data_IF_832468612217
#
_entry.id   IF_832468612217
#
_cell.length_a   1.000
_cell.length_b   1.000
_cell.length_c   1.000
_cell.angle_alpha   90.00
_cell.angle_beta   90.00
_cell.angle_gamma   90.00
#
_symmetry.space_group_name_H-M   'P 1'
#
loop_
_entity.id
_entity.type
_entity.pdbx_description
1 polymer ?
#
# COMPACT_ATOMS: atom_id res chain seq x y z
N UNK A 1 18.87 -63.88 40.25
CA UNK A 1 18.48 -62.22 39.94
C UNK A 1 18.61 -61.19 38.59
N UNK A 2 17.78 -60.84 37.99
CA UNK A 2 17.56 -60.57 36.71
C UNK A 2 16.90 -59.64 36.58
N UNK A 3 17.83 -58.48 36.23
CA UNK A 3 17.27 -56.84 36.39
C UNK A 3 16.24 -56.45 34.96
N UNK A 4 15.05 -56.24 34.86
CA UNK A 4 14.80 -55.74 33.99
C UNK A 4 14.51 -54.19 33.87
N UNK A 5 15.42 -54.12 32.77
CA UNK A 5 15.24 -52.46 32.17
C UNK A 5 14.13 -52.21 31.65
N UNK A 6 13.14 -51.13 32.17
CA UNK A 6 12.36 -50.84 31.39
C UNK A 6 12.69 -49.55 30.65
N UNK A 7 12.70 -49.70 29.54
CA UNK A 7 12.68 -48.30 28.57
C UNK A 7 11.17 -47.76 28.40
N UNK A 8 11.76 -46.34 29.13
CA UNK A 8 10.92 -45.23 28.41
C UNK A 8 10.98 -44.72 27.58
N UNK A 9 9.47 -45.16 26.75
CA UNK A 9 9.54 -44.67 25.33
C UNK A 9 9.37 -42.84 25.58
N UNK A 10 9.96 -41.92 25.24
CA UNK A 10 9.64 -40.53 25.08
C UNK A 10 8.89 -40.24 23.82
N UNK A 11 7.68 -40.04 23.11
CA UNK A 11 7.13 -39.50 22.82
C UNK A 11 7.56 -38.17 22.37
N UNK A 12 8.63 -38.04 21.34
CA UNK A 12 8.58 -36.41 20.83
C UNK A 12 7.46 -36.24 20.02
N UNK A 13 6.68 -35.28 20.84
CA UNK A 13 5.87 -34.57 19.80
C UNK A 13 6.03 -33.58 18.66
N UNK A 14 6.20 -33.93 17.02
CA UNK A 14 7.21 -32.94 16.69
C UNK A 14 5.99 -31.74 16.24
N UNK A 15 5.96 -30.80 17.02
CA UNK A 15 4.82 -29.88 16.25
C UNK A 15 5.12 -29.23 15.08
N UNK A 16 5.23 -30.01 14.11
CA UNK A 16 5.31 -29.85 12.76
C UNK A 16 4.58 -28.09 12.10
N UNK A 17 5.47 -27.43 12.51
CA UNK A 17 4.76 -26.02 11.90
C UNK A 17 4.10 -26.34 10.74
N UNK A 18 2.66 -26.23 10.53
CA UNK A 18 2.39 -26.53 9.03
C UNK A 18 2.97 -24.96 8.25
N UNK A 19 3.74 -25.52 7.16
CA UNK A 19 3.88 -24.34 6.25
C UNK A 19 2.88 -24.07 5.84
N UNK A 20 3.17 -22.55 5.82
CA UNK A 20 2.09 -21.61 5.19
C UNK A 20 1.89 -22.12 4.03
N UNK A 21 0.48 -23.02 3.71
CA UNK A 21 0.23 -23.04 2.03
C UNK A 21 0.63 -21.49 1.24
N UNK A 22 1.44 -21.85 0.33
CA UNK A 22 1.18 -20.85 -0.80
C UNK A 22 0.05 -19.72 -1.24
N UNK A 23 -0.08 -18.87 -0.99
CA UNK A 23 -1.52 -17.93 -1.11
C UNK A 23 -1.87 -18.04 -2.43
N UNK A 24 -3.17 -19.02 -2.73
CA UNK A 24 -3.77 -18.96 -4.30
C UNK A 24 -3.67 -17.19 -4.61
N UNK A 25 -3.81 -17.15 -5.80
CA UNK A 25 -3.77 -15.85 -6.22
C UNK A 25 -5.63 -15.28 -6.68
N UNK A 26 -6.01 -16.61 -6.65
CA UNK A 26 -7.67 -16.91 -6.35
C UNK A 26 -7.85 -16.59 -4.99
N UNK A 27 -7.77 -16.63 -3.87
CA UNK A 27 -8.00 -16.22 -2.55
C UNK A 27 -7.23 -14.94 -2.53
N UNK A 28 -6.56 -14.31 -2.92
CA UNK A 28 -5.90 -12.73 -3.10
C UNK A 28 -6.83 -11.50 -3.73
N UNK A 29 -7.39 -10.62 -2.45
CA UNK A 29 -8.30 -9.33 -2.95
C UNK A 29 -7.49 -8.33 -2.65
N UNK A 30 -7.26 -7.20 -3.50
CA UNK A 30 -6.75 -6.49 -3.58
C UNK A 30 -7.23 -4.92 -3.48
N UNK A 31 -6.72 -4.11 -2.49
CA UNK A 31 -7.97 -2.61 -2.58
C UNK A 31 -6.26 -1.98 -2.88
N UNK A 32 -6.13 -1.33 -3.85
CA UNK A 32 -5.26 0.21 -3.56
C UNK A 32 -5.38 0.82 -3.55
N UNK A 33 -5.00 2.08 -2.99
CA UNK A 33 -5.21 3.54 -2.62
C UNK A 33 -4.24 4.40 -3.33
N UNK A 34 -4.69 5.06 -4.13
CA UNK A 34 -3.80 6.98 -4.03
C UNK A 34 -5.03 7.82 -3.87
N UNK A 35 -4.89 8.90 -2.41
CA UNK A 35 -5.91 9.74 -2.79
C UNK A 35 -5.55 10.67 -3.16
N UNK A 36 -4.38 11.17 -3.37
CA UNK A 36 -3.59 12.25 -4.58
C UNK A 36 -4.21 13.26 -3.56
N UNK A 37 -5.21 13.66 -2.93
CA UNK A 37 -5.46 15.21 -1.94
C UNK A 37 -6.22 15.88 -3.02
N UNK A 38 -5.50 16.66 -3.76
CA UNK A 38 -6.01 17.21 -4.96
C UNK A 38 -5.37 17.10 -6.36
N UNK A 39 -5.25 17.66 -6.69
CA UNK A 39 -4.76 17.87 -8.65
C UNK A 39 -3.20 18.31 -8.22
N UNK A 40 -3.12 19.01 -7.11
CA UNK A 40 -1.78 19.39 -6.82
C UNK A 40 -0.80 18.79 -6.61
N UNK A 41 -1.76 18.02 -5.55
CA UNK A 41 -0.66 16.91 -4.50
C UNK A 41 -0.41 15.95 -5.38
N UNK A 42 -1.36 15.56 -5.73
CA UNK A 42 -1.41 14.05 -6.54
C UNK A 42 -0.30 13.66 -7.74
N UNK A 43 0.97 13.34 -7.11
CA UNK A 43 2.00 13.28 -8.08
C UNK A 43 2.06 12.25 -9.43
N UNK A 44 2.47 12.18 -9.83
CA UNK A 44 3.12 11.06 -10.79
C UNK A 44 3.74 9.62 -10.55
N UNK A 45 4.77 9.97 -9.23
CA UNK A 45 4.69 8.74 -8.59
C UNK A 45 3.80 7.96 -8.35
N UNK A 46 2.84 8.66 -7.80
CA UNK A 46 1.60 7.75 -6.69
C UNK A 46 1.72 6.67 -7.85
N UNK A 47 0.76 7.11 -9.49
CA UNK A 47 0.27 6.45 -10.48
C UNK A 47 1.54 5.88 -11.25
N UNK A 48 2.44 5.68 -10.88
CA UNK A 48 3.60 5.25 -11.73
C UNK A 48 3.53 3.80 -10.67
N UNK A 49 3.42 4.05 -9.68
CA UNK A 49 3.12 2.79 -8.10
C UNK A 49 2.16 1.88 -8.09
N UNK A 50 0.62 2.39 -8.77
CA UNK A 50 -0.38 1.60 -9.37
C UNK A 50 0.08 1.28 -10.27
N UNK A 51 0.87 1.55 -11.74
CA UNK A 51 1.24 0.47 -12.71
C UNK A 51 2.36 -0.71 -12.46
N UNK A 52 2.98 -0.32 -11.52
CA UNK A 52 3.98 -1.08 -10.92
C UNK A 52 3.45 -2.87 -9.92
N UNK A 53 2.57 -2.25 -9.46
CA UNK A 53 1.76 -3.26 -8.48
C UNK A 53 0.95 -3.91 -9.42
N UNK A 54 -0.16 -3.11 -10.68
CA UNK A 54 -0.99 -3.61 -11.00
C UNK A 54 -0.15 -4.83 -12.41
N UNK A 55 0.67 -4.49 -12.81
CA UNK A 55 1.85 -5.63 -13.56
C UNK A 55 1.91 -6.66 -12.79
N UNK A 56 2.48 -6.37 -11.24
CA UNK A 56 2.40 -7.57 -10.52
C UNK A 56 1.31 -8.70 -10.52
N UNK A 57 0.73 -7.88 -10.42
CA UNK A 57 -0.47 -8.59 -10.25
C UNK A 57 -0.97 -9.36 -11.33
N UNK A 58 -1.39 -8.85 -12.37
CA UNK A 58 -1.14 -9.00 -13.62
C UNK A 58 -0.68 -10.68 -13.95
N UNK A 59 0.73 -10.49 -14.11
CA UNK A 59 1.84 -11.96 -13.61
C UNK A 59 1.50 -12.50 -12.78
N UNK A 60 0.76 -12.21 -11.49
CA UNK A 60 0.69 -13.53 -10.56
C UNK A 60 -0.92 -13.85 -10.82
N UNK A 61 -1.48 -13.44 -12.10
CA UNK A 61 -2.67 -14.26 -12.73
C UNK A 61 -3.89 -13.86 -11.45
N UNK A 62 -4.06 -12.84 -10.87
CA UNK A 62 -4.65 -12.51 -9.46
C UNK A 62 -5.95 -12.18 -10.52
N UNK A 63 -7.26 -12.21 -9.96
CA UNK A 63 -8.76 -12.61 -10.92
C UNK A 63 -8.91 -11.03 -10.92
N UNK A 64 -9.17 -10.47 -12.16
CA UNK A 64 -9.32 -8.32 -12.05
C UNK A 64 -10.74 -8.25 -11.06
N UNK A 65 -11.61 -8.78 -10.92
CA UNK A 65 -12.74 -8.31 -9.84
C UNK A 65 -12.16 -8.56 -8.72
N UNK A 66 -10.88 -9.14 -8.27
CA UNK A 66 -10.44 -8.88 -7.07
C UNK A 66 -9.64 -7.69 -6.95
N UNK A 67 -9.18 -6.88 -7.98
CA UNK A 67 -8.74 -6.04 -7.95
C UNK A 67 -9.62 -4.84 -7.87
N UNK A 68 -9.45 -3.99 -6.53
CA UNK A 68 -9.98 -2.76 -6.73
C UNK A 68 -9.04 -1.56 -6.29
N UNK A 69 -8.95 -0.49 -7.30
CA UNK A 69 -8.17 0.60 -7.28
C UNK A 69 -8.89 1.88 -7.19
N UNK A 70 -8.93 2.56 -5.71
CA UNK A 70 -9.03 3.85 -5.37
C UNK A 70 -8.19 4.78 -6.17
N UNK A 71 -8.27 5.49 -6.85
CA UNK A 71 -7.23 6.64 -7.54
C UNK A 71 -7.72 7.96 -7.52
N UNK A 72 -7.55 8.95 -6.98
CA UNK A 72 -8.06 10.37 -7.37
C UNK A 72 -9.33 10.77 -7.83
N UNK A 73 -9.44 10.86 -8.89
CA UNK A 73 -11.10 11.70 -8.85
C UNK A 73 -11.97 10.11 -9.58
N UNK A 74 -11.16 9.34 -10.19
CA UNK A 74 -11.49 7.79 -10.18
C UNK A 74 -10.96 7.77 -12.09
N UNK A 75 -12.22 7.65 -12.64
CA UNK A 75 -12.22 7.14 -14.58
C UNK A 75 -12.58 8.69 -15.08
N UNK A 76 -12.47 9.70 -14.47
CA UNK A 76 -12.72 10.94 -14.82
C UNK A 76 -12.25 11.41 -15.97
N UNK A 77 -12.55 12.37 -16.94
CA UNK A 77 -11.41 12.12 -18.48
C UNK A 77 -10.73 13.56 -17.39
N UNK A 78 -10.83 14.25 -16.56
CA UNK A 78 -10.52 15.56 -15.98
C UNK A 78 -8.97 15.65 -16.07
N UNK A 79 -7.71 16.42 -16.14
CA UNK A 79 -6.37 16.27 -15.50
C UNK A 79 -6.79 16.78 -13.72
N UNK A 80 -5.98 15.55 -12.81
CA UNK A 80 -5.69 15.15 -12.03
C UNK A 80 -4.79 14.80 -11.64
N UNK A 81 -3.72 14.42 -12.01
CA UNK A 81 -2.42 14.21 -11.79
C UNK A 81 -1.19 15.52 -11.87
N UNK A 82 -0.78 16.07 -11.07
CA UNK A 82 0.46 16.57 -10.93
C UNK A 82 2.26 15.63 -12.19
N UNK A 83 1.93 16.55 -13.16
CA UNK A 83 3.61 15.78 -13.69
C UNK A 83 4.43 16.97 -13.75
N UNK A 84 5.47 17.02 -13.98
CA UNK A 84 6.99 17.75 -14.43
C UNK A 84 7.49 17.71 -15.14
N UNK A 85 7.95 18.48 -16.00
CA UNK A 85 8.97 17.89 -16.90
C UNK A 85 10.52 17.70 -16.26
N UNK A 86 11.17 16.64 -17.03
CA UNK A 86 12.71 16.66 -16.66
C UNK A 86 13.44 18.15 -16.46
N UNK A 87 13.78 18.40 -15.06
CA UNK A 87 14.70 19.51 -14.83
C UNK A 87 15.89 19.68 -15.42
N UNK A 88 16.59 20.43 -16.51
CA UNK A 88 17.55 20.87 -17.02
C UNK A 88 18.91 20.24 -15.97
N UNK A 89 20.11 19.85 -16.94
CA UNK A 89 21.01 18.99 -16.36
C UNK A 89 21.70 20.71 -15.07
N UNK A 90 22.03 20.52 -14.04
CA UNK A 90 22.46 21.46 -13.44
C UNK A 90 21.69 22.42 -12.80
N UNK A 91 20.30 22.55 -12.67
CA UNK A 91 18.77 23.39 -12.03
C UNK A 91 19.39 23.26 -10.45
N UNK A 92 19.72 22.13 -10.15
CA UNK A 92 20.37 22.33 -8.86
C UNK A 92 21.07 23.61 -8.20
N UNK A 93 22.20 24.00 -8.91
CA UNK A 93 22.94 24.85 -8.94
C UNK A 93 22.26 26.07 -8.25
N UNK A 94 21.01 26.41 -8.80
CA UNK A 94 19.72 27.52 -8.57
C UNK A 94 19.31 27.50 -7.73
N UNK A 95 18.91 25.94 -6.75
CA UNK A 95 18.30 25.66 -5.52
C UNK A 95 17.94 27.05 -4.91
N UNK A 96 17.01 27.05 -4.40
CA UNK A 96 16.77 28.34 -3.32
C UNK A 96 17.11 29.35 -3.74
N UNK A 97 17.46 29.89 -5.44
CA UNK A 97 17.78 31.12 -5.76
C UNK A 97 16.41 31.82 -6.41
N UNK A 98 16.01 32.96 -6.33
CA UNK A 98 15.05 33.92 -7.32
C UNK A 98 14.77 33.00 -8.64
N UNK A 99 16.58 33.40 -9.09
CA UNK A 99 16.19 32.60 -10.50
C UNK A 99 16.16 31.33 -10.78
N UNK A 100 16.34 30.49 -9.52
CA UNK A 100 15.73 28.89 -9.99
C UNK A 100 14.10 28.63 -9.63
N UNK A 101 13.57 29.45 -9.41
CA UNK A 101 12.10 29.68 -9.13
C UNK A 101 11.48 30.26 -10.15
N UNK A 102 12.31 30.85 -11.16
CA UNK A 102 11.93 31.50 -12.69
C UNK A 102 11.94 30.52 -13.20
N UNK A 103 12.82 29.79 -13.35
CA UNK A 103 13.23 28.76 -14.26
C UNK A 103 12.81 27.55 -13.94
N UNK A 104 12.44 27.21 -12.55
CA UNK A 104 11.29 25.87 -12.71
C UNK A 104 10.44 25.58 -13.44
N UNK A 105 10.55 24.52 -13.99
CA UNK A 105 9.06 24.48 -14.95
C UNK A 105 7.82 24.32 -14.31
N UNK A 106 6.89 24.97 -14.64
CA UNK A 106 5.52 24.65 -13.90
C UNK A 106 5.19 23.16 -14.06
N UNK A 107 4.45 22.63 -12.99
CA UNK A 107 3.89 21.68 -12.91
C UNK A 107 2.27 21.66 -13.84
N UNK A 108 2.73 20.70 -15.11
CA UNK A 108 1.72 20.49 -15.81
C UNK A 108 0.50 19.75 -15.33
N UNK A 109 -0.82 19.23 -15.64
CA UNK A 109 -1.71 18.57 -15.08
C UNK A 109 -1.80 17.61 -16.40
N UNK A 110 -2.07 15.76 -15.84
CA UNK A 110 -2.80 14.87 -16.91
C UNK A 110 -3.28 14.32 -16.11
N UNK A 111 -4.41 13.45 -17.08
CA UNK A 111 -5.88 12.57 -16.33
C UNK A 111 -5.10 11.10 -16.17
N UNK A 112 -5.27 10.71 -14.54
CA UNK A 112 -5.13 10.26 -14.15
C UNK A 112 -5.29 8.60 -14.93
N UNK A 113 -4.61 7.58 -15.76
CA UNK A 113 -4.71 6.88 -16.41
C UNK A 113 -4.06 5.03 -16.26
N UNK A 114 -4.67 4.37 -16.12
CA UNK A 114 -4.26 3.02 -15.49
C UNK A 114 -4.42 1.75 -16.91
N UNK A 115 -3.91 1.47 -17.46
CA UNK A 115 -4.47 0.29 -18.71
C UNK A 115 -4.56 -0.93 -17.91
N UNK A 116 -5.87 -1.23 -18.25
CA UNK A 116 -6.51 -3.09 -18.27
C UNK A 116 -7.52 -2.34 -16.69
N UNK A 117 -7.52 -1.42 -16.00
CA UNK A 117 -8.02 -1.31 -14.93
C UNK A 117 -8.77 -0.02 -14.86
N UNK A 118 -10.11 0.12 -14.32
CA UNK A 118 -11.21 0.99 -14.04
C UNK A 118 -10.55 1.54 -12.74
N UNK A 119 -10.42 2.84 -12.88
CA UNK A 119 -10.19 3.76 -11.46
C UNK A 119 -11.60 4.28 -10.53
N UNK A 120 -11.85 3.76 -9.63
CA UNK A 120 -12.71 4.68 -8.42
C UNK A 120 -12.43 5.52 -8.36
N UNK A 121 -13.17 6.60 -7.49
CA UNK A 121 -12.84 8.23 -6.67
C UNK A 121 -12.49 7.54 -6.01
N UNK A 122 -11.03 7.69 -5.01
CA UNK A 122 -10.48 7.49 -3.88
C UNK A 122 -11.04 8.35 -2.45
N UNK A 123 -12.37 8.40 -2.67
CA UNK A 123 -13.11 9.31 -1.48
C UNK A 123 -13.48 8.38 -0.29
N UNK A 124 -13.91 8.67 0.86
CA UNK A 124 -14.53 7.92 2.12
C UNK A 124 -15.59 7.44 1.95
N UNK A 125 -16.59 7.87 0.66
CA UNK A 125 -17.78 7.03 -0.27
C UNK A 125 -17.12 5.96 -0.27
N UNK A 126 -16.51 5.92 -1.66
CA UNK A 126 -15.87 4.63 -2.36
C UNK A 126 -14.97 4.07 -1.50
N UNK A 127 -14.52 4.15 -0.76
CA UNK A 127 -13.72 3.27 0.58
C UNK A 127 -14.96 2.33 0.98
N UNK A 128 -15.97 3.04 2.00
CA UNK A 128 -17.07 2.10 2.38
C UNK A 128 -17.78 1.33 1.54
N UNK A 129 -18.13 2.15 0.29
CA UNK A 129 -18.66 0.94 -0.77
C UNK A 129 -17.71 -0.15 -0.89
N UNK A 130 -16.74 0.11 -1.38
CA UNK A 130 -15.74 -1.10 -1.47
C UNK A 130 -15.58 -2.06 -0.39
N UNK A 131 -15.60 -1.54 1.20
CA UNK A 131 -15.31 -2.26 1.76
C UNK A 131 -16.85 -3.13 2.23
N UNK A 132 -17.83 -2.72 1.94
CA UNK A 132 -19.30 -3.42 2.17
C UNK A 132 -19.31 -4.47 1.22
N UNK A 133 -18.85 -4.15 -0.34
CA UNK A 133 -18.58 -5.58 -1.35
C UNK A 133 -17.75 -6.16 -0.95
N UNK A 134 -16.23 -6.14 -0.06
CA UNK A 134 -15.74 -6.62 -0.14
C UNK A 134 -16.05 -8.25 1.41
N UNK A 135 -16.55 -6.97 2.07
CA UNK A 135 -17.50 -8.22 3.00
C UNK A 135 -18.76 -9.15 2.50
N UNK A 136 -19.26 -9.01 1.27
CA UNK A 136 -20.16 -9.62 0.44
C UNK A 136 -19.68 -10.75 -0.18
N UNK A 137 -18.16 -10.97 -0.43
CA UNK A 137 -16.79 -11.12 -1.77
C UNK A 137 -16.58 -12.32 -0.80
N UNK A 138 -15.54 -11.71 0.37
CA UNK A 138 -14.82 -12.52 0.82
C UNK A 138 -14.97 -13.82 1.66
N UNK A 139 -14.01 -15.03 2.12
CA UNK A 139 -14.70 -16.05 3.12
C UNK A 139 -13.48 -16.23 3.85
N UNK A 140 -13.80 -17.26 4.55
CA UNK A 140 -12.17 -17.76 5.67
C UNK A 140 -11.22 -18.27 4.79
N UNK A 141 -9.84 -17.88 5.03
CA UNK A 141 -8.66 -17.96 4.65
C UNK A 141 -8.23 -17.47 3.33
N UNK A 142 -9.34 -16.21 3.14
CA UNK A 142 -8.77 -15.28 1.95
C UNK A 142 -8.05 -14.20 2.23
N UNK A 143 -7.68 -13.17 1.79
CA UNK A 143 -6.20 -12.80 1.53
C UNK A 143 -6.73 -11.12 1.27
N UNK A 144 -6.89 -9.91 2.25
CA UNK A 144 -6.81 -8.62 1.60
C UNK A 144 -5.24 -8.23 1.49
N UNK A 145 -5.05 -7.65 0.47
CA UNK A 145 -4.00 -6.95 0.69
C UNK A 145 -4.23 -5.44 0.27
N UNK A 146 -3.84 -4.43 1.29
CA UNK A 146 -4.21 -3.15 0.99
C UNK A 146 -2.61 -2.63 0.87
N UNK A 147 -2.94 -1.64 -0.45
CA UNK A 147 -1.63 -0.78 -0.98
C UNK A 147 -2.06 0.51 -1.15
N UNK A 148 -1.31 0.99 -0.38
CA UNK A 148 -1.33 2.67 -0.41
C UNK A 148 -0.05 3.36 -0.97
N UNK A 149 -0.21 4.10 -1.80
CA UNK A 149 0.62 5.26 -2.16
C UNK A 149 -0.04 6.17 -2.18
N UNK A 150 0.37 7.23 -1.30
CA UNK A 150 0.16 8.83 -0.86
C UNK A 150 0.69 9.63 -0.23
N UNK A 151 -0.15 10.71 -0.15
CA UNK A 151 -0.07 11.55 1.32
C UNK A 151 -0.27 10.87 2.67
N UNK A 152 0.30 11.22 3.47
CA UNK A 152 0.26 11.01 4.89
C UNK A 152 0.33 12.12 5.68
N UNK A 153 -0.77 12.06 6.70
CA UNK A 153 -0.96 12.85 7.74
C UNK A 153 -0.86 12.82 9.17
N UNK A 154 0.79 13.24 9.54
CA UNK A 154 0.45 13.20 11.11
C UNK A 154 -0.83 13.77 12.41
N UNK A 155 -1.29 13.02 12.93
CA UNK A 155 -1.80 13.40 13.58
C UNK A 155 -0.90 13.84 15.06
N UNK A 156 -0.90 15.47 15.11
CA UNK A 156 0.59 15.38 16.22
C UNK A 156 0.29 15.09 17.74
N UNK A 157 -1.30 15.36 18.45
CA UNK A 157 -1.67 14.69 19.80
C UNK A 157 -1.67 13.25 20.22
N UNK A 158 -1.96 12.46 18.87
CA UNK A 158 -1.34 10.95 18.61
C UNK A 158 -0.97 10.36 17.40
N UNK A 159 0.07 10.47 16.95
CA UNK A 159 1.03 9.52 16.41
C UNK A 159 0.53 8.18 16.10
N UNK A 160 -0.33 7.43 16.37
CA UNK A 160 -0.92 6.36 16.53
C UNK A 160 -1.94 6.32 15.56
N UNK A 161 -2.79 7.83 15.60
CA UNK A 161 -3.91 8.27 15.03
C UNK A 161 -3.81 8.59 13.50
N UNK A 162 -2.23 8.59 12.61
CA UNK A 162 -2.24 9.13 11.29
C UNK A 162 -3.11 9.37 10.18
N UNK A 163 -3.18 9.95 9.48
CA UNK A 163 -4.36 9.63 8.43
C UNK A 163 -3.51 9.31 7.04
N UNK A 164 -4.19 8.20 6.12
CA UNK A 164 -4.40 8.14 4.96
C UNK A 164 -5.03 9.79 3.75
N UNK A 165 -4.36 10.32 3.22
CA UNK A 165 -5.40 11.01 2.47
C UNK A 165 -5.64 10.60 1.56
N UNK A 166 -7.21 11.12 1.22
CA UNK A 166 -7.92 11.03 -0.25
C UNK A 166 -8.42 12.15 -1.00
N UNK A 167 -9.14 11.70 -2.24
CA UNK A 167 -9.17 13.02 -3.04
C UNK A 167 -10.06 13.78 -2.52
N UNK A 168 -10.29 14.78 -2.26
CA UNK A 168 -10.84 16.17 -1.97
C UNK A 168 -11.31 16.55 -0.43
N UNK A 169 -11.54 17.80 -0.67
CA UNK A 169 -10.78 18.56 0.40
C UNK A 169 -11.54 17.86 1.89
N UNK A 170 -10.70 17.57 3.06
CA UNK A 170 -10.92 17.11 4.12
C UNK A 170 -11.25 15.34 3.94
N UNK A 171 -11.37 14.77 2.29
CA UNK A 171 -11.23 13.39 2.57
C UNK A 171 -9.98 12.65 3.15
N UNK A 172 -10.33 12.32 4.31
CA UNK A 172 -9.20 11.35 4.36
C UNK A 172 -9.62 10.46 5.64
N UNK A 173 -8.76 9.08 5.64
CA UNK A 173 -9.25 8.17 6.82
C UNK A 173 -7.86 7.98 7.92
N UNK A 174 -8.72 8.09 9.06
CA UNK A 174 -7.53 7.43 9.97
C UNK A 174 -7.12 6.29 9.89
N UNK A 175 -6.47 5.29 11.27
CA UNK A 175 -6.31 3.98 11.50
C UNK A 175 -7.34 3.66 11.94
N UNK A 176 -7.98 4.40 13.09
CA UNK A 176 -9.53 4.03 13.96
C UNK A 176 -10.13 3.95 12.62
N UNK A 177 -10.40 4.84 11.79
CA UNK A 177 -11.53 4.84 10.67
C UNK A 177 -11.52 3.55 9.73
N UNK A 178 -10.33 3.05 9.32
CA UNK A 178 -9.67 1.95 8.65
C UNK A 178 -10.17 0.63 9.33
N UNK A 179 -9.38 0.45 10.81
CA UNK A 179 -9.81 -0.48 11.45
C UNK A 179 -11.56 -0.90 11.92
N UNK A 180 -12.13 -0.15 11.87
CA UNK A 180 -13.69 -0.09 12.10
C UNK A 180 -13.88 -0.53 10.53
N UNK A 181 -13.59 -0.29 9.65
CA UNK A 181 -13.71 -0.98 8.11
C UNK A 181 -13.46 -2.09 8.34
N UNK A 182 -12.16 -2.36 8.80
CA UNK A 182 -11.47 -3.78 8.43
C UNK A 182 -12.33 -4.79 9.30
N UNK A 183 -12.79 -4.15 10.46
CA UNK A 183 -13.11 -5.39 11.84
C UNK A 183 -14.54 -5.84 11.12
N UNK A 184 -15.24 -4.82 10.34
CA UNK A 184 -16.99 -5.68 9.68
C UNK A 184 -16.08 -6.52 8.50
N UNK A 185 -15.64 -7.31 7.83
CA UNK A 185 -14.49 -8.49 7.34
C UNK A 185 -15.01 -9.27 7.87
N UNK A 186 -15.42 -10.63 6.84
CA UNK A 186 -15.41 -11.79 7.97
C UNK A 186 -14.33 -11.91 8.56
N UNK A 187 -14.50 -13.18 9.89
CA UNK A 187 -13.43 -13.73 10.61
C UNK A 187 -13.01 -14.73 9.69
N UNK A 188 -11.57 -14.57 10.18
CA UNK A 188 -10.38 -15.42 9.52
C UNK A 188 -9.99 -15.13 7.92
N UNK A 189 -10.77 -13.81 7.72
CA UNK A 189 -9.97 -13.16 6.35
C UNK A 189 -8.30 -12.71 7.14
N UNK A 190 -7.40 -12.46 6.25
CA UNK A 190 -6.00 -12.15 6.96
C UNK A 190 -5.78 -10.74 5.75
N UNK A 191 -5.56 -9.72 6.31
CA UNK A 191 -4.92 -8.59 6.23
C UNK A 191 -3.44 -8.01 6.06
N UNK A 192 -2.74 -8.20 5.24
CA UNK A 192 -1.46 -7.46 4.91
C UNK A 192 -1.82 -6.01 3.84
N UNK A 193 -1.08 -5.24 5.18
CA UNK A 193 -0.81 -3.88 4.27
C UNK A 193 0.67 -3.28 3.62
N UNK A 194 0.05 -2.95 2.95
CA UNK A 194 1.70 -2.58 1.95
C UNK A 194 1.82 -0.76 1.75
N UNK A 195 2.09 0.08 2.97
CA UNK A 195 2.07 1.13 3.04
C UNK A 195 2.89 2.79 2.92
N UNK A 196 2.86 3.14 1.30
CA UNK A 196 4.38 3.82 1.05
C UNK A 196 3.66 5.09 0.95
N UNK A 197 3.84 5.99 2.31
CA UNK A 197 3.41 7.09 2.18
C UNK A 197 4.01 7.63 3.70
N UNK A 198 4.28 8.84 3.82
CA UNK A 198 4.34 9.87 5.64
C UNK A 198 3.61 8.77 6.42
N UNK A 199 4.41 9.00 7.73
CA UNK A 199 3.78 8.10 8.99
C UNK A 199 3.06 7.22 9.09
N UNK A 200 3.20 6.16 8.11
CA UNK A 200 2.60 5.30 7.61
C UNK A 200 2.79 4.26 8.54
N UNK A 201 4.10 4.05 9.57
CA UNK A 201 4.06 3.61 10.39
C UNK A 201 3.29 2.97 12.18
N UNK A 202 2.24 4.20 12.01
CA UNK A 202 1.02 4.26 12.82
C UNK A 202 -0.04 2.97 12.56
N UNK A 203 0.11 3.15 11.31
CA UNK A 203 -0.78 1.65 10.95
C UNK A 203 -0.46 0.42 11.03
N UNK A 204 0.72 0.50 11.79
CA UNK A 204 1.25 -0.92 12.26
C UNK A 204 0.53 -1.26 13.41
N UNK A 205 -0.74 -0.70 14.19
CA UNK A 205 -1.49 -0.86 15.08
C UNK A 205 -3.16 -1.16 14.81
N UNK A 206 -3.03 -1.07 13.50
CA UNK A 206 -4.34 -1.89 12.75
C UNK A 206 -4.67 -3.58 13.82
N UNK A 207 -3.43 -4.14 14.34
CA UNK A 207 -3.88 -5.37 14.36
C UNK A 207 -4.51 -5.17 16.02
N UNK A 208 -4.56 -4.13 16.60
CA UNK A 208 -5.33 -3.81 18.12
C UNK A 208 -6.78 -4.38 18.06
N UNK A 209 -7.16 -3.91 16.89
CA UNK A 209 -8.86 -3.74 16.60
C UNK A 209 -9.03 -5.33 15.71
N UNK A 210 -8.46 -6.12 15.67
CA UNK A 210 -8.58 -7.82 15.35
C UNK A 210 -8.52 -8.45 16.36
N UNK A 211 -8.31 -8.47 17.98
CA UNK A 211 -7.88 -9.02 18.61
C UNK A 211 -8.47 -10.33 18.99
N UNK A 212 -8.36 -11.21 19.24
CA UNK A 212 -9.18 -12.42 20.26
C UNK A 212 -8.99 -12.72 21.66
N UNK A 213 -9.95 -12.37 22.75
CA UNK A 213 -9.52 -12.76 23.94
C UNK A 213 -8.28 -11.41 24.62
N UNK A 214 -8.39 -10.25 23.64
CA UNK A 214 -7.62 -9.62 24.23
C UNK A 214 -5.93 -9.68 24.05
N UNK A 215 -5.45 -10.88 22.42
CA UNK A 215 -4.33 -10.96 21.50
C UNK A 215 -4.65 -11.14 20.70
N UNK A 216 -3.73 -10.32 19.91
CA UNK A 216 -3.45 -10.21 18.82
C UNK A 216 -3.58 -11.56 17.56
N UNK A 217 -4.48 -11.27 17.15
CA UNK A 217 -5.15 -12.32 16.18
C UNK A 217 -3.86 -12.86 15.31
N UNK A 218 -3.07 -12.60 14.96
CA UNK A 218 -2.19 -12.55 14.16
C UNK A 218 -2.90 -12.05 12.55
N UNK A 219 -4.34 -12.01 11.95
CA UNK A 219 -4.92 -11.95 10.58
C UNK A 219 -4.36 -10.70 10.84
N UNK A 220 -3.64 -9.89 10.61
CA UNK A 220 -3.17 -8.34 10.11
C UNK A 220 -1.78 -8.02 10.63
N UNK A 221 -1.20 -7.87 9.50
CA UNK A 221 0.04 -7.51 9.18
C UNK A 221 0.43 -6.59 8.33
N UNK A 222 1.62 -5.88 8.06
CA UNK A 222 2.46 -4.72 7.28
C UNK A 222 3.65 -4.22 7.01
N UNK A 223 3.87 -3.91 6.01
CA UNK A 223 5.01 -3.02 5.85
C UNK A 223 4.77 -1.77 5.66
N UNK A 224 5.67 -0.94 6.12
CA UNK A 224 5.46 0.91 6.08
C UNK A 224 6.63 1.07 6.12
N UNK A 225 6.60 2.19 5.21
CA UNK A 225 7.72 3.14 4.86
C UNK A 225 8.48 3.74 6.01
N UNK A 226 7.99 4.43 6.73
CA UNK A 226 8.40 5.26 8.06
C UNK A 226 7.57 4.74 9.02
N UNK A 227 8.29 5.35 10.35
CA UNK A 227 7.49 5.38 11.61
C UNK A 227 6.26 5.78 11.60
N UNK A 228 5.60 5.87 13.19
CA UNK A 228 4.55 6.69 13.02
C UNK A 228 4.47 8.46 12.95
N UNK A 229 5.78 8.80 13.48
CA UNK A 229 6.12 10.36 13.48
C UNK A 229 7.33 10.82 12.65
N UNK A 230 7.29 9.85 11.10
CA UNK A 230 8.34 10.54 10.62
C UNK A 230 8.10 10.31 9.08
N UNK A 231 7.93 11.44 8.41
CA UNK A 231 8.00 11.24 6.64
C UNK A 231 9.11 10.25 5.91
N UNK A 232 7.91 10.03 4.92
CA UNK A 232 8.37 9.21 4.20
C UNK A 232 9.19 10.09 3.39
N UNK A 233 10.27 9.08 2.36
CA UNK A 233 11.16 9.82 1.31
C UNK A 233 10.80 8.87 -0.19
N UNK A 234 10.53 9.67 -0.89
CA UNK A 234 10.51 9.34 -2.32
C UNK A 234 12.31 9.47 -2.86
N UNK A 235 12.59 8.35 -3.93
CA UNK A 235 13.73 8.41 -4.54
C UNK A 235 14.05 8.81 -5.99
N UNK A 236 12.91 9.21 -6.46
CA UNK A 236 12.97 9.78 -7.96
C UNK A 236 12.15 10.82 -8.30
N UNK A 237 12.84 12.42 -8.75
CA UNK A 237 11.88 13.30 -9.07
C UNK A 237 10.69 12.58 -9.82
N UNK A 238 9.21 13.76 -9.82
CA UNK A 238 8.58 13.32 -10.33
C UNK A 238 7.91 13.88 -12.36
N UNK A 239 8.99 13.30 -12.77
CA UNK A 239 9.17 13.70 -14.29
C UNK A 239 8.18 12.56 -14.87
N UNK A 240 7.55 13.74 -16.04
CA UNK A 240 6.31 12.81 -17.07
C UNK A 240 7.14 11.57 -17.64
N UNK A 241 6.83 10.71 -17.67
CA UNK A 241 6.71 8.87 -18.37
C UNK A 241 8.27 8.47 -18.29
N UNK A 242 8.80 8.93 -16.65
CA UNK A 242 9.42 7.89 -16.27
C UNK A 242 8.72 6.94 -15.05
N UNK A 243 9.52 5.80 -14.77
CA UNK A 243 8.97 5.02 -13.98
C UNK A 243 9.55 5.39 -12.80
N UNK A 244 8.73 5.28 -11.54
CA UNK A 244 9.66 5.03 -10.08
C UNK A 244 9.52 4.10 -10.11
N UNK A 245 10.49 3.55 -9.80
CA UNK A 245 10.82 2.33 -9.11
C UNK A 245 10.49 2.37 -7.27
N UNK A 246 8.92 1.51 -6.92
CA UNK A 246 9.21 2.09 -5.85
C UNK A 246 10.04 0.62 -4.81
N UNK A 247 11.06 0.93 -3.66
CA UNK A 247 11.42 0.01 -3.09
C UNK A 247 10.70 -1.26 -2.36
N UNK A 248 9.54 -0.64 -2.05
CA UNK A 248 8.86 -1.85 -1.29
C UNK A 248 7.98 -2.06 -2.41
N UNK A 249 7.36 -2.16 -3.77
CA UNK A 249 6.81 -2.37 -4.66
C UNK A 249 7.99 -3.47 -5.26
N UNK A 250 9.75 -3.44 -5.06
CA UNK A 250 10.55 -3.93 -5.52
C UNK A 250 11.00 -5.23 -4.50
N UNK A 251 10.75 -5.32 -3.25
CA UNK A 251 10.72 -6.24 -2.55
C UNK A 251 9.68 -7.25 -2.70
N UNK A 252 8.62 -6.62 -3.43
CA UNK A 252 8.12 -8.48 -3.87
C UNK A 252 8.68 -8.96 -5.43
N UNK A 253 9.31 -7.59 -6.06
CA UNK A 253 9.92 -8.60 -7.09
C UNK A 253 11.19 -9.80 -6.98
N UNK A 254 12.03 -9.04 -5.82
CA UNK A 254 13.00 -9.67 -4.86
C UNK A 254 12.51 -11.48 -4.43
N UNK A 255 11.31 -11.62 -4.30
CA UNK A 255 10.63 -12.93 -3.72
C UNK A 255 9.83 -13.92 -4.80
N UNK A 256 9.42 -12.64 -6.23
CA UNK A 256 9.11 -13.39 -7.01
C UNK A 256 10.64 -14.14 -8.32
N UNK A 257 11.28 -14.10 -7.88
CA UNK A 257 12.65 -14.47 -8.42
C UNK A 257 12.97 -13.17 -9.68
N UNK A 258 12.46 -11.91 -9.80
CA UNK A 258 12.89 -11.16 -10.70
C UNK A 258 13.78 -10.31 -10.73
N UNK A 259 15.42 -11.27 -10.87
CA UNK A 259 16.57 -9.88 -10.73
C UNK A 259 16.57 -8.74 -11.90
N UNK A 260 16.05 -8.05 -11.61
CA UNK A 260 16.49 -6.46 -12.56
C UNK A 260 17.26 -5.75 -11.47
N UNK A 261 18.82 -5.81 -12.29
CA UNK A 261 19.90 -4.71 -11.45
C UNK A 261 19.39 -3.33 -11.51
N UNK A 262 19.02 -2.67 -11.14
CA UNK A 262 19.01 -1.18 -11.17
C UNK A 262 20.39 -0.91 -10.60
N UNK A 263 20.96 -0.57 -11.61
CA UNK A 263 22.35 0.27 -11.17
C UNK A 263 22.30 1.52 -10.06
N UNK A 264 22.13 1.61 -8.64
CA UNK A 264 22.15 2.68 -7.88
C UNK A 264 23.63 3.46 -8.18
N UNK A 265 23.19 4.90 -8.84
CA UNK A 265 24.50 5.52 -8.75
C UNK A 265 24.17 6.17 -7.25
N UNK A 266 24.87 6.62 -6.37
CA UNK A 266 24.89 7.02 -5.45
C UNK A 266 24.83 8.65 -5.01
#
# INVERSE_FOLDING_TARGET
MRITIAILSVMVWASLAKASEALSSERLYVLAINGGGDRQSNSASHLSHLRQLSALLDRADVPRDHVTILASDGSDPTPDLAVADAEPEGMWLLEGTELGRLLRHATDFENSVLPGYSLRPATCRELRLTFASLRGRMRAGDTLLIFVTDHGTMNERDPLENRISLWGARESVSVRELASLLNRLPPHVRVVTLMSQCFSGGFAYLYDWRTREGRPSGAVCGYFSSSSERPAYGCYPEVRGVEHPQQEVAAFRGRAGVTGVGHGVF
#
